data_IF_572366776129
#
_entry.id   IF_572366776129
#
_cell.length_a   1.000
_cell.length_b   1.000
_cell.length_c   1.000
_cell.angle_alpha   90.00
_cell.angle_beta   90.00
_cell.angle_gamma   90.00
#
_symmetry.space_group_name_H-M   'P 1'
#
loop_
_entity.id
_entity.type
_entity.pdbx_description
1 polymer ?
#
# COMPACT_ATOMS: atom_id res chain seq x y z
N UNK A 1 7.65 -6.72 23.15
CA UNK A 1 9.17 -6.87 23.23
C UNK A 1 9.72 -5.89 24.21
N UNK A 2 8.73 -4.20 24.36
CA UNK A 2 9.53 -3.65 25.54
C UNK A 2 9.22 -3.95 26.86
N UNK A 3 8.36 -5.08 27.26
CA UNK A 3 8.01 -5.03 28.52
C UNK A 3 8.85 -6.06 28.72
N UNK A 4 9.80 -7.06 27.84
CA UNK A 4 10.01 -8.80 28.13
C UNK A 4 11.33 -7.39 28.23
N UNK A 5 12.36 -6.62 27.45
CA UNK A 5 13.47 -5.94 27.55
C UNK A 5 13.52 -5.06 28.71
N UNK A 6 12.47 -4.54 29.30
CA UNK A 6 12.40 -3.62 30.65
C UNK A 6 12.34 -4.37 31.93
N UNK A 7 11.91 -5.69 31.60
CA UNK A 7 11.82 -6.63 32.80
C UNK A 7 13.00 -7.18 32.95
N UNK A 8 13.74 -7.08 32.14
CA UNK A 8 15.32 -7.62 31.98
C UNK A 8 16.49 -6.99 32.17
N UNK A 9 16.22 -5.61 32.34
CA UNK A 9 16.98 -4.13 32.34
C UNK A 9 18.32 -4.19 31.73
N UNK A 10 17.87 -4.64 30.19
CA UNK A 10 19.08 -4.59 29.24
C UNK A 10 18.48 -2.93 28.52
N UNK A 11 17.66 -2.66 28.19
CA UNK A 11 17.36 -1.63 27.49
C UNK A 11 18.20 0.06 27.19
N UNK A 12 19.29 0.25 28.22
CA UNK A 12 19.94 1.06 28.67
C UNK A 12 21.26 0.54 28.08
N UNK A 13 21.29 -0.66 27.63
CA UNK A 13 22.76 -1.11 26.98
C UNK A 13 22.58 -1.07 25.49
N UNK A 14 21.44 -1.16 25.22
CA UNK A 14 20.43 -1.47 23.74
C UNK A 14 20.79 0.41 23.16
N UNK A 15 20.32 1.08 23.84
CA UNK A 15 20.13 2.40 23.16
C UNK A 15 21.51 3.11 23.46
N UNK A 16 22.16 2.86 24.51
CA UNK A 16 23.20 3.98 24.72
C UNK A 16 24.52 3.44 24.66
N UNK A 17 24.57 2.10 24.41
CA UNK A 17 25.62 0.96 24.37
C UNK A 17 26.55 1.14 25.65
N UNK A 18 27.65 0.22 25.15
CA UNK A 18 28.75 -0.07 26.18
C UNK A 18 30.41 0.40 25.38
N UNK A 19 30.86 1.00 26.66
CA UNK A 19 32.21 1.07 26.13
C UNK A 19 33.21 0.17 25.90
N UNK A 20 33.15 -0.80 24.82
CA UNK A 20 34.15 -1.85 24.66
C UNK A 20 35.37 -1.59 24.34
N UNK A 21 36.44 -1.77 25.78
CA UNK A 21 37.57 -1.43 25.76
C UNK A 21 38.07 -2.61 25.24
N UNK A 22 39.39 -2.54 23.97
CA UNK A 22 39.22 -3.34 23.17
C UNK A 22 40.50 -4.51 23.61
N UNK A 23 40.51 -5.59 23.98
CA UNK A 23 41.62 -6.64 24.56
C UNK A 23 41.27 -7.06 25.77
N UNK A 24 41.06 -8.12 26.46
CA UNK A 24 41.54 -8.60 27.79
C UNK A 24 43.19 -8.20 28.18
N UNK A 25 43.87 -7.62 27.45
CA UNK A 25 45.01 -6.95 27.43
C UNK A 25 45.23 -5.64 27.68
N UNK A 26 44.33 -4.71 27.53
CA UNK A 26 43.96 -3.28 27.88
C UNK A 26 43.39 -3.38 28.81
N UNK A 27 42.48 -4.00 29.65
CA UNK A 27 41.95 -4.36 31.08
C UNK A 27 42.74 -4.36 32.28
N UNK A 28 44.26 -5.07 32.53
CA UNK A 28 44.62 -5.66 33.23
C UNK A 28 45.42 -4.24 34.09
N UNK A 29 45.47 -2.84 33.91
CA UNK A 29 45.90 -2.21 34.55
C UNK A 29 45.09 -1.50 35.00
N UNK A 30 43.28 -1.66 35.01
CA UNK A 30 42.21 -0.95 35.65
C UNK A 30 41.62 -1.39 36.68
N UNK A 31 41.04 -0.55 37.82
CA UNK A 31 40.32 -0.78 39.24
C UNK A 31 39.57 -2.08 38.76
N UNK A 32 39.99 -2.54 40.03
CA UNK A 32 38.84 -3.42 40.37
C UNK A 32 37.31 -3.60 40.01
N UNK A 33 36.79 -2.49 40.63
CA UNK A 33 35.28 -2.19 40.52
C UNK A 33 34.90 -1.78 38.85
N UNK A 34 35.72 -1.11 38.21
CA UNK A 34 35.55 -0.96 36.65
C UNK A 34 35.53 -2.10 35.56
N UNK A 35 36.65 -3.45 36.51
CA UNK A 35 36.45 -4.86 35.26
C UNK A 35 35.30 -4.95 35.95
N UNK A 36 34.74 -4.66 37.12
CA UNK A 36 33.25 -5.89 37.36
C UNK A 36 32.24 -5.60 36.51
N UNK A 37 32.40 -4.25 36.70
CA UNK A 37 31.36 -3.41 35.82
C UNK A 37 30.75 -3.75 34.47
N UNK A 38 32.14 -3.81 33.98
CA UNK A 38 32.41 -3.72 32.27
C UNK A 38 32.03 -5.48 32.27
N UNK A 39 32.20 -6.30 32.84
CA UNK A 39 31.84 -8.25 32.74
C UNK A 39 30.11 -7.78 32.82
N UNK A 40 29.51 -7.24 34.15
CA UNK A 40 28.15 -6.92 34.21
C UNK A 40 27.66 -6.40 32.63
N UNK A 41 28.21 -5.73 32.19
CA UNK A 41 27.33 -4.90 31.10
C UNK A 41 27.77 -5.62 29.28
N UNK A 42 28.60 -6.01 29.78
CA UNK A 42 28.84 -7.48 28.23
C UNK A 42 28.08 -8.88 29.12
N UNK A 43 27.49 -9.09 29.96
CA UNK A 43 26.63 -10.21 30.19
C UNK A 43 25.10 -9.50 29.66
N UNK A 44 24.61 -8.30 30.23
CA UNK A 44 23.52 -7.99 29.73
C UNK A 44 23.75 -7.30 27.96
N UNK A 45 24.40 -7.30 27.36
CA UNK A 45 24.46 -6.93 26.26
C UNK A 45 24.44 -8.28 25.41
N UNK A 46 24.51 -9.36 25.76
CA UNK A 46 24.83 -10.80 25.36
C UNK A 46 23.00 -11.22 25.56
N UNK A 47 22.95 -10.87 26.79
CA UNK A 47 21.46 -11.28 27.30
C UNK A 47 20.46 -10.03 26.12
N UNK A 48 20.57 -8.82 26.05
CA UNK A 48 19.98 -7.89 24.97
C UNK A 48 19.94 -8.33 23.31
N UNK A 49 20.84 -9.36 23.03
CA UNK A 49 21.22 -9.79 21.56
C UNK A 49 20.21 -11.35 21.41
N UNK A 50 20.37 -12.18 22.57
CA UNK A 50 19.73 -13.25 22.38
C UNK A 50 18.09 -12.88 22.73
N UNK A 51 17.33 -12.12 23.40
CA UNK A 51 16.24 -11.73 23.69
C UNK A 51 15.60 -10.84 21.86
N UNK A 52 16.60 -10.38 21.68
CA UNK A 52 16.21 -9.69 19.71
C UNK A 52 16.50 -11.11 18.79
N UNK A 53 17.70 -11.93 19.11
CA UNK A 53 17.45 -12.98 18.02
C UNK A 53 16.28 -13.88 18.86
N UNK A 54 15.48 -14.56 19.63
CA UNK A 54 14.51 -15.25 19.79
C UNK A 54 13.40 -14.23 18.55
N UNK A 55 13.12 -13.36 19.30
CA UNK A 55 11.80 -12.64 17.89
C UNK A 55 12.31 -12.40 16.61
N UNK A 56 12.90 -12.91 15.79
CA UNK A 56 13.33 -12.65 14.71
C UNK A 56 13.46 -13.65 13.41
N UNK A 57 13.38 -13.66 12.28
CA UNK A 57 13.01 -14.76 11.41
C UNK A 57 14.84 -14.74 10.56
N UNK A 58 15.15 -15.76 10.11
CA UNK A 58 16.16 -16.41 9.36
C UNK A 58 16.75 -15.08 8.56
N UNK A 59 16.12 -14.76 7.70
CA UNK A 59 16.25 -13.88 6.87
C UNK A 59 16.68 -12.14 7.50
N UNK A 60 16.22 -11.60 8.69
CA UNK A 60 16.52 -10.99 9.58
C UNK A 60 17.42 -10.99 10.44
N UNK A 61 17.61 -11.83 10.86
CA UNK A 61 19.29 -12.61 11.62
C UNK A 61 20.48 -12.23 10.96
N UNK A 62 19.88 -13.17 9.06
CA UNK A 62 21.53 -13.22 8.72
C UNK A 62 21.99 -11.61 8.20
N UNK A 63 20.97 -10.30 8.24
CA UNK A 63 20.95 -8.75 8.35
C UNK A 63 21.90 -8.43 9.29
N UNK A 64 21.81 -8.96 10.71
CA UNK A 64 22.04 -8.66 11.50
C UNK A 64 23.55 -9.43 12.38
N UNK A 65 23.99 -10.52 11.52
CA UNK A 65 24.90 -11.89 11.65
C UNK A 65 26.47 -11.25 12.10
N UNK A 66 26.53 -9.74 11.56
CA UNK A 66 27.58 -9.15 11.43
C UNK A 66 28.27 -8.48 12.83
N UNK A 67 26.89 -7.84 13.47
CA UNK A 67 26.59 -6.75 14.63
C UNK A 67 27.25 -7.34 16.05
N UNK A 68 28.25 -6.89 16.38
CA UNK A 68 28.91 -7.19 17.69
C UNK A 68 27.74 -7.14 18.90
N UNK A 69 27.81 -5.84 18.88
CA UNK A 69 27.01 -5.22 19.89
C UNK A 69 25.95 -5.44 19.93
N UNK A 70 24.98 -5.43 20.88
CA UNK A 70 23.19 -5.11 21.24
C UNK A 70 22.37 -4.02 20.21
N UNK A 71 23.76 -2.77 20.49
CA UNK A 71 23.27 -1.94 20.03
C UNK A 71 23.89 -1.45 18.69
N UNK A 72 24.45 -2.35 17.78
CA UNK A 72 24.43 -2.25 16.03
C UNK A 72 23.74 -3.35 15.86
N UNK A 73 23.08 -4.30 16.40
CA UNK A 73 22.06 -4.72 16.00
C UNK A 73 20.98 -4.07 16.10
N UNK A 74 20.66 -3.42 17.37
CA UNK A 74 19.32 -2.49 17.41
C UNK A 74 18.92 -1.29 16.64
N UNK A 75 20.32 -0.78 15.76
CA UNK A 75 20.62 0.20 14.92
C UNK A 75 20.63 -0.23 13.53
N UNK A 76 20.97 -1.14 13.10
CA UNK A 76 21.08 -1.99 12.11
C UNK A 76 19.28 -2.73 11.35
N UNK A 77 18.73 -3.05 12.68
CA UNK A 77 17.26 -3.27 12.63
C UNK A 77 16.44 -2.17 12.24
N UNK A 78 16.42 -0.84 13.04
CA UNK A 78 15.93 0.29 12.87
C UNK A 78 16.33 0.92 11.91
N UNK A 79 17.65 0.67 11.17
CA UNK A 79 17.95 1.18 10.02
C UNK A 79 17.04 0.29 8.58
N UNK A 80 17.17 -0.95 8.59
CA UNK A 80 16.55 -2.12 8.02
C UNK A 80 15.06 -1.18 7.59
N UNK A 81 14.52 -1.61 9.02
CA UNK A 81 12.58 -1.37 9.24
C UNK A 81 12.61 0.33 8.80
N UNK A 82 13.26 0.99 9.04
CA UNK A 82 12.71 2.25 8.51
C UNK A 82 12.80 2.49 7.55
N UNK A 83 14.11 1.91 6.49
CA UNK A 83 14.16 2.10 5.03
C UNK A 83 12.90 1.58 4.49
N UNK A 84 12.59 0.46 5.33
CA UNK A 84 11.12 -0.57 4.32
C UNK A 84 9.73 0.46 4.70
N UNK A 85 9.76 0.99 6.00
CA UNK A 85 8.71 2.14 6.04
C UNK A 85 8.61 2.90 5.16
N UNK A 86 9.75 4.07 4.77
CA UNK A 86 10.17 4.95 4.03
C UNK A 86 9.82 4.47 2.64
N UNK A 87 9.89 3.37 1.94
CA UNK A 87 9.60 2.67 0.65
C UNK A 87 7.99 2.58 0.65
N UNK A 88 7.61 2.04 1.46
CA UNK A 88 6.33 1.87 1.52
C UNK A 88 5.08 2.98 2.08
N UNK A 89 5.78 4.12 3.01
CA UNK A 89 5.58 5.07 2.59
C UNK A 89 5.51 6.13 1.44
N UNK A 90 6.36 5.82 0.70
CA UNK A 90 6.65 6.62 -0.63
C UNK A 90 5.57 5.75 -1.81
N UNK A 91 5.45 4.30 -1.83
CA UNK A 91 4.79 3.57 -2.64
C UNK A 91 3.32 3.84 -2.69
N UNK A 92 3.02 4.34 -1.07
CA UNK A 92 1.77 4.61 -0.40
C UNK A 92 1.31 6.21 -1.10
N UNK A 93 2.20 6.90 -1.21
CA UNK A 93 2.01 8.35 -1.95
C UNK A 93 2.20 8.24 -3.51
N UNK A 94 3.11 7.50 -3.71
CA UNK A 94 2.24 7.13 -5.72
C UNK A 94 1.21 6.79 -6.08
N UNK A 95 0.77 5.80 -5.42
CA UNK A 95 -0.78 4.89 -5.49
C UNK A 95 -1.59 5.95 -5.01
N UNK A 96 -1.51 7.06 -4.46
CA UNK A 96 -2.49 7.58 -4.01
C UNK A 96 -3.16 9.03 -5.20
N UNK A 97 -1.91 9.41 -5.80
CA UNK A 97 -1.65 10.19 -6.78
C UNK A 97 -2.05 9.28 -7.91
N UNK A 98 -1.92 7.88 -7.88
CA UNK A 98 -2.47 7.55 -9.76
C UNK A 98 -3.98 7.02 -9.03
N UNK A 99 -4.39 7.02 -8.10
CA UNK A 99 -5.82 6.93 -7.76
C UNK A 99 -6.39 7.82 -8.32
N UNK A 100 -5.87 9.30 -7.53
CA UNK A 100 -6.59 10.82 -7.49
C UNK A 100 -6.57 10.74 -9.22
N UNK A 101 -5.66 10.32 -10.30
CA UNK A 101 -5.45 10.63 -11.18
C UNK A 101 -6.08 9.54 -12.24
N UNK A 102 -6.84 8.32 -11.28
CA UNK A 102 -7.63 8.14 -12.69
C UNK A 102 -8.72 8.21 -12.93
N UNK A 103 -8.77 8.54 -14.43
CA UNK A 103 -10.05 8.78 -14.95
C UNK A 103 -10.19 7.77 -16.33
N UNK A 104 -12.00 7.70 -16.87
CA UNK A 104 -12.13 6.61 -17.84
C UNK A 104 -11.73 7.14 -19.04
N UNK A 105 -11.15 6.48 -19.98
CA UNK A 105 -10.42 7.02 -21.55
C UNK A 105 -12.14 6.43 -22.20
N UNK A 106 -12.21 7.29 -23.59
CA UNK A 106 -13.57 7.47 -24.34
C UNK A 106 -13.93 5.86 -24.82
N UNK A 107 -12.43 5.54 -25.28
CA UNK A 107 -12.80 4.15 -26.02
C UNK A 107 -12.62 3.13 -24.84
N UNK A 108 -12.78 3.12 -23.41
CA UNK A 108 -12.59 1.88 -22.96
C UNK A 108 -13.65 1.69 -22.61
N UNK A 109 -14.22 0.46 -21.82
CA UNK A 109 -15.49 -0.27 -21.07
C UNK A 109 -15.56 0.00 -19.52
N UNK A 110 -16.49 0.20 -19.31
CA UNK A 110 -16.85 0.25 -17.82
C UNK A 110 -16.24 -0.99 -16.96
N UNK A 111 -16.18 -2.07 -17.50
CA UNK A 111 -15.74 -3.45 -17.29
C UNK A 111 -13.98 -3.35 -16.84
N UNK A 112 -13.31 -2.57 -18.28
CA UNK A 112 -12.10 -2.13 -17.77
C UNK A 112 -11.41 -0.99 -16.93
N UNK A 113 -12.10 0.33 -16.71
CA UNK A 113 -12.22 0.87 -16.01
C UNK A 113 -12.06 0.49 -14.92
N UNK A 114 -13.32 -0.11 -14.22
CA UNK A 114 -13.36 -0.99 -12.98
C UNK A 114 -11.83 -1.61 -12.49
N UNK A 115 -11.79 -2.94 -13.63
CA UNK A 115 -11.07 -3.10 -13.09
C UNK A 115 -9.37 -2.39 -13.07
N UNK A 116 -9.10 -1.22 -13.35
CA UNK A 116 -8.03 -0.76 -13.43
C UNK A 116 -8.24 0.23 -12.03
N UNK A 117 -9.23 0.64 -11.92
CA UNK A 117 -9.56 1.35 -10.65
C UNK A 117 -9.60 0.24 -9.55
N UNK A 118 -9.86 -1.27 -9.68
CA UNK A 118 -9.53 -2.16 -8.49
C UNK A 118 -8.41 -2.80 -8.36
N UNK A 119 -7.61 -2.64 -9.42
CA UNK A 119 -6.20 -3.19 -9.30
C UNK A 119 -5.53 -2.12 -8.62
N UNK A 120 -5.19 -0.80 -8.53
CA UNK A 120 -5.25 0.24 -7.45
C UNK A 120 -5.82 0.38 -6.41
N UNK A 121 -6.52 0.26 -6.12
CA UNK A 121 -7.48 0.15 -4.83
C UNK A 121 -7.03 -0.91 -4.21
N UNK A 122 -6.74 -2.32 -4.38
CA UNK A 122 -6.18 -3.45 -3.96
C UNK A 122 -4.52 -3.12 -3.44
N UNK A 123 -3.94 -2.31 -4.35
CA UNK A 123 -2.88 -1.54 -3.89
C UNK A 123 -2.75 -1.18 -2.93
N UNK A 124 -3.47 -0.29 -2.37
CA UNK A 124 -3.58 0.93 -1.37
C UNK A 124 -3.77 -0.23 -0.63
N UNK A 125 -4.37 -1.04 -0.43
CA UNK A 125 -5.13 -2.08 0.80
C UNK A 125 -3.97 -2.84 1.14
N UNK A 126 -2.89 -3.64 0.31
CA UNK A 126 -2.01 -4.34 0.17
C UNK A 126 -1.28 -3.45 0.92
N UNK A 127 -0.97 -2.18 0.83
CA UNK A 127 0.19 -1.34 1.52
C UNK A 127 0.02 -0.54 2.73
N UNK A 128 -1.40 -1.16 3.33
CA UNK A 128 -2.13 -0.90 4.36
C UNK A 128 -2.71 0.38 5.08
N UNK A 129 -3.15 1.04 3.84
CA UNK A 129 -4.56 1.91 3.51
C UNK A 129 -5.82 1.60 3.62
N UNK A 130 -6.89 2.06 4.95
CA UNK A 130 -8.03 1.62 4.68
C UNK A 130 -8.32 2.02 4.23
N UNK A 131 -9.12 1.21 2.84
CA UNK A 131 -10.08 2.09 1.70
C UNK A 131 -11.21 2.05 1.40
N UNK A 132 -12.13 2.61 2.23
CA UNK A 132 -13.73 2.25 2.26
C UNK A 132 -14.29 1.90 0.77
N UNK A 133 -15.08 1.36 0.78
CA UNK A 133 -15.85 0.69 -0.61
C UNK A 133 -16.59 1.98 -1.22
N UNK A 134 -17.10 3.14 -0.41
CA UNK A 134 -17.76 4.21 -0.49
C UNK A 134 -16.98 5.14 -1.35
N UNK A 135 -15.96 5.35 -0.71
CA UNK A 135 -14.80 6.14 -1.62
C UNK A 135 -13.98 5.76 -3.05
N UNK A 136 -14.55 4.94 -2.95
CA UNK A 136 -14.05 3.78 -4.41
C UNK A 136 -15.61 3.87 -5.53
N UNK A 137 -16.48 3.54 -4.60
CA UNK A 137 -17.60 4.17 -5.48
C UNK A 137 -17.59 5.67 -5.86
N UNK A 138 -17.59 6.48 -5.31
CA UNK A 138 -17.58 7.89 -5.26
C UNK A 138 -15.99 8.42 -6.16
N UNK A 139 -15.26 7.69 -6.72
CA UNK A 139 -14.31 7.63 -7.21
C UNK A 139 -14.61 7.20 -8.45
N UNK A 140 -14.94 6.44 -8.72
CA UNK A 140 -15.88 5.66 -10.05
C UNK A 140 -16.70 6.55 -10.17
N UNK A 141 -17.68 7.08 -9.95
CA UNK A 141 -19.01 8.35 -10.92
C UNK A 141 -18.28 9.16 -10.67
N UNK A 142 -17.15 9.90 -9.97
CA UNK A 142 -16.02 11.17 -10.73
C UNK A 142 -15.26 11.10 -11.87
N UNK A 143 -15.17 9.90 -11.88
CA UNK A 143 -14.14 9.89 -13.16
C UNK A 143 -14.56 9.13 -14.19
N UNK A 144 -16.02 8.58 -14.29
CA UNK A 144 -16.53 8.13 -15.90
C UNK A 144 -16.43 9.40 -17.02
N UNK A 145 -16.43 8.95 -18.04
CA UNK A 145 -16.57 9.78 -18.98
C UNK A 145 -17.83 10.53 -19.21
N UNK A 146 -17.66 11.84 -19.60
CA UNK A 146 -19.28 12.77 -19.38
C UNK A 146 -20.44 11.56 -20.55
N UNK A 147 -20.13 10.75 -21.62
CA UNK A 147 -21.24 9.48 -21.68
C UNK A 147 -22.33 9.33 -20.87
N UNK A 148 -21.19 8.93 -19.58
CA UNK A 148 -22.37 8.47 -18.71
C UNK A 148 -23.05 9.24 -17.54
N UNK A 149 -23.11 10.94 -17.40
CA UNK A 149 -23.31 11.74 -16.34
C UNK A 149 -24.72 11.53 -16.11
N UNK A 150 -26.11 11.20 -17.14
CA UNK A 150 -27.08 10.75 -16.92
C UNK A 150 -27.36 9.74 -16.06
N UNK A 151 -26.56 8.80 -16.08
CA UNK A 151 -26.95 7.54 -15.15
C UNK A 151 -26.13 8.11 -13.68
N UNK A 152 -24.90 8.69 -13.50
CA UNK A 152 -24.69 8.91 -12.67
C UNK A 152 -25.37 10.13 -11.32
N UNK A 153 -25.97 11.17 -12.12
CA UNK A 153 -26.98 11.32 -11.74
C UNK A 153 -28.41 11.08 -11.29
N UNK A 154 -28.70 9.81 -11.95
CA UNK A 154 -29.56 9.33 -11.45
C UNK A 154 -29.49 8.07 -10.50
N UNK A 155 -27.92 7.78 -10.56
CA UNK A 155 -27.58 7.13 -9.33
C UNK A 155 -27.59 7.89 -8.02
N UNK A 156 -26.64 9.11 -8.04
CA UNK A 156 -26.59 9.89 -6.94
C UNK A 156 -27.81 10.09 -6.17
N UNK A 157 -28.94 10.58 -7.26
CA UNK A 157 -30.39 10.67 -6.34
C UNK A 157 -31.25 9.42 -6.17
N UNK A 158 -31.08 8.40 -6.44
CA UNK A 158 -31.71 7.38 -6.35
C UNK A 158 -31.27 6.18 -5.27
N UNK A 159 -29.71 6.14 -5.18
CA UNK A 159 -29.10 5.33 -4.38
C UNK A 159 -28.20 5.80 -2.95
N UNK A 160 -28.46 5.23 -2.24
CA UNK A 160 -27.60 5.73 -0.93
C UNK A 160 -25.72 4.77 -1.27
N UNK A 161 -25.38 5.69 -1.31
CA UNK A 161 -23.71 5.40 -2.34
C UNK A 161 -23.15 4.86 -0.44
N UNK A 162 -23.23 5.01 0.76
CA UNK A 162 -23.03 4.38 1.97
C UNK A 162 -23.11 2.73 2.38
N UNK A 163 -24.50 2.28 1.53
CA UNK A 163 -24.94 1.19 1.65
C UNK A 163 -25.23 0.56 0.31
N UNK A 164 -24.95 1.02 -0.96
CA UNK A 164 -24.70 0.76 -2.11
C UNK A 164 -23.18 -0.44 -2.45
N UNK A 165 -22.99 -1.40 -2.16
CA UNK A 165 -21.88 -2.06 -3.10
C UNK A 165 -21.50 -1.92 -4.44
N UNK A 166 -19.69 -1.95 -4.89
CA UNK A 166 -19.13 -1.74 -5.66
C UNK A 166 -19.69 -2.54 -6.66
N UNK A 167 -20.01 -3.64 -6.61
CA UNK A 167 -20.63 -4.65 -7.65
C UNK A 167 -22.20 -4.46 -8.36
N UNK A 168 -23.01 -3.68 -7.15
CA UNK A 168 -24.04 -2.92 -7.60
C UNK A 168 -24.44 -2.03 -8.34
N UNK A 169 -23.27 -1.18 -8.35
CA UNK A 169 -22.88 -0.06 -8.65
C UNK A 169 -22.26 -0.36 -10.45
N UNK A 170 -21.39 -0.82 -10.45
CA UNK A 170 -20.55 -1.84 -11.99
C UNK A 170 -22.12 -2.16 -12.78
N UNK A 171 -22.46 -2.90 -11.88
CA UNK A 171 -23.72 -3.86 -13.15
C UNK A 171 -24.50 -2.67 -13.38
N UNK A 172 -25.34 -2.01 -12.41
CA UNK A 172 -25.86 -0.88 -13.03
C UNK A 172 -24.98 0.12 -14.26
N UNK A 173 -24.54 0.39 -14.14
CA UNK A 173 -23.75 1.16 -14.91
C UNK A 173 -23.33 0.18 -16.29
N UNK A 174 -22.97 -0.87 -16.28
CA UNK A 174 -22.59 -1.53 -17.48
C UNK A 174 -23.67 -2.27 -17.94
N UNK A 175 -25.08 -2.24 -17.32
CA UNK A 175 -26.35 -2.44 -17.82
C UNK A 175 -27.06 -1.18 -18.85
N UNK A 176 -26.53 0.39 -18.16
CA UNK A 176 -26.67 1.40 -19.32
C UNK A 176 -25.66 1.24 -20.38
N UNK A 177 -24.23 1.00 -20.64
CA UNK A 177 -22.91 1.21 -21.32
C UNK A 177 -24.08 0.11 -22.39
N UNK A 178 -24.39 -0.82 -22.09
CA UNK A 178 -25.01 -2.00 -23.14
C UNK A 178 -26.05 -1.21 -23.78
N UNK A 179 -27.04 -0.73 -23.20
CA UNK A 179 -28.59 -0.11 -23.83
C UNK A 179 -27.73 1.28 -24.84
N UNK A 180 -26.89 2.03 -24.91
CA UNK A 180 -26.56 2.89 -24.88
C UNK A 180 -25.71 2.32 -26.29
N UNK A 181 -25.14 1.48 -26.28
CA UNK A 181 -24.43 0.64 -27.51
C UNK A 181 -25.42 0.68 -28.55
N UNK A 182 -26.33 -0.39 -28.13
CA UNK A 182 -27.69 -0.85 -28.64
C UNK A 182 -28.02 0.25 -29.34
N UNK A 183 -28.15 1.55 -29.12
CA UNK A 183 -29.43 2.47 -29.84
C UNK A 183 -28.00 3.23 -30.82
N UNK A 184 -26.66 3.23 -30.04
CA UNK A 184 -25.60 3.51 -31.61
C UNK A 184 -25.81 2.82 -32.61
N UNK A 185 -25.43 1.64 -32.38
CA UNK A 185 -25.55 0.64 -33.85
C UNK A 185 -26.68 0.87 -34.39
N UNK A 186 -27.59 1.04 -33.79
CA UNK A 186 -29.00 0.94 -34.47
C UNK A 186 -29.29 2.17 -35.24
N UNK A 187 -28.71 3.43 -34.92
CA UNK A 187 -29.03 4.55 -35.20
C UNK A 187 -27.70 4.78 -36.86
N UNK A 188 -26.48 3.94 -36.33
CA UNK A 188 -25.39 3.94 -37.58
C UNK A 188 -26.23 3.38 -38.48
N UNK A 189 -26.76 1.77 -38.73
CA UNK A 189 -27.58 0.93 -39.62
C UNK A 189 -28.67 1.81 -40.12
N UNK A 190 -29.20 2.66 -39.35
CA UNK A 190 -30.83 3.14 -40.10
C UNK A 190 -29.59 4.44 -40.71
N UNK A 191 -28.63 4.94 -40.35
CA UNK A 191 -28.38 6.19 -41.69
C UNK A 191 -27.71 5.91 -42.67
N UNK A 192 -27.06 4.42 -42.57
CA UNK A 192 -26.12 3.87 -43.78
C UNK A 192 -27.31 3.42 -44.43
N UNK A 193 -28.31 2.82 -44.23
CA UNK A 193 -29.84 2.48 -44.89
C UNK A 193 -30.39 3.86 -46.03
N UNK A 194 -30.74 4.86 -45.09
CA UNK A 194 -30.98 6.22 -45.37
C UNK A 194 -29.92 7.10 -46.44
N UNK A 195 -28.77 6.74 -46.51
CA UNK A 195 -28.24 7.39 -47.44
C UNK A 195 -27.96 6.67 -48.59
N UNK A 196 -28.43 4.71 -48.57
CA UNK A 196 -28.07 3.87 -49.49
C UNK A 196 -29.57 4.38 -50.02
N UNK A 197 -30.42 4.05 -49.64
CA UNK A 197 -32.03 4.73 -50.45
C UNK A 197 -31.81 6.52 -51.64
N UNK A 198 -31.78 7.15 -50.70
CA UNK A 198 -31.05 8.49 -51.16
C UNK A 198 -30.10 8.26 -52.54
N UNK A 199 -29.05 7.49 -52.56
CA UNK A 199 -27.93 6.97 -53.95
C UNK A 199 -28.98 6.56 -54.53
N UNK A 200 -29.76 5.25 -54.84
CA UNK A 200 -30.32 5.08 -55.43
C UNK A 200 -31.31 5.66 -56.42
N UNK A 201 -31.98 7.19 -55.30
CA UNK A 201 -33.47 7.71 -56.26
C UNK A 201 -32.50 9.00 -56.76
N UNK A 202 -31.33 8.82 -57.04
CA UNK A 202 -30.75 10.12 -57.77
C UNK A 202 -29.63 9.61 -58.56
N UNK A 203 -30.11 8.49 -59.06
CA UNK A 203 -29.81 7.02 -60.10
C UNK A 203 -30.72 6.90 -61.46
N UNK A 204 -32.05 7.78 -61.06
CA UNK A 204 -33.03 7.46 -62.18
C UNK A 204 -33.07 9.06 -63.15
#
# INVERSE_FOLDING_TARGET
MRALLGAQDVMDIMEDGYAESTSKEAEAPLPEAQRTSLRVDRKRDCNAKSIIYQGLDEATFEIIASAMTSKEVWETLHKTYKGADKVKRIRLQTLRGEFESLRMKSTESIADFYTRVMVVANQLRRNGEKLVDMRISEKILRSLDPKFDFIVVALEETKDLEILSIEELVDSLQAHEQKVTRRSDDKVMEQALQSKLNLNEKRY
#
